data_IF_608264157319
#
_entry.id   IF_608264157319
#
_cell.length_a   1.000
_cell.length_b   1.000
_cell.length_c   1.000
_cell.angle_alpha   90.00
_cell.angle_beta   90.00
_cell.angle_gamma   90.00
#
_symmetry.space_group_name_H-M   'P 1'
#
loop_
_entity.id
_entity.type
_entity.pdbx_description
1 polymer ?
#
# COMPACT_ATOMS: atom_id res chain seq x y z
N UNK A 1 -28.33 -25.94 46.68
CA UNK A 1 -29.43 -24.71 46.66
C UNK A 1 -30.76 -25.84 45.87
N UNK A 2 -31.00 -26.45 46.51
CA UNK A 2 -31.65 -27.60 46.53
C UNK A 2 -33.12 -27.56 47.12
N UNK A 3 -33.26 -26.81 47.78
CA UNK A 3 -34.63 -26.75 48.71
C UNK A 3 -35.62 -25.55 48.66
N UNK A 4 -36.44 -24.86 47.27
CA UNK A 4 -37.00 -23.74 47.35
C UNK A 4 -38.07 -23.70 46.42
N UNK A 5 -37.98 -25.20 45.52
CA UNK A 5 -38.64 -25.24 44.48
C UNK A 5 -39.68 -25.99 44.13
N UNK A 6 -40.80 -26.05 45.48
CA UNK A 6 -42.09 -26.70 45.48
C UNK A 6 -42.66 -26.13 45.84
N UNK A 7 -43.95 -25.59 45.18
CA UNK A 7 -45.70 -25.04 45.47
C UNK A 7 -45.82 -23.46 45.66
N UNK A 8 -45.98 -23.56 43.97
CA UNK A 8 -46.74 -22.63 43.72
C UNK A 8 -47.53 -22.46 42.83
N UNK A 9 -48.40 -23.41 42.05
CA UNK A 9 -49.47 -23.33 41.30
C UNK A 9 -50.12 -22.03 41.30
N UNK A 10 -50.96 -22.42 39.59
CA UNK A 10 -50.99 -20.87 39.13
C UNK A 10 -51.70 -19.64 39.54
N UNK A 11 -51.30 -18.49 40.36
CA UNK A 11 -52.18 -17.52 40.58
C UNK A 11 -52.18 -16.63 38.89
N UNK A 12 -53.35 -16.18 38.71
CA UNK A 12 -53.68 -15.39 37.40
C UNK A 12 -53.55 -14.17 37.43
N UNK A 13 -51.88 -13.86 37.55
CA UNK A 13 -51.96 -12.32 37.17
C UNK A 13 -51.78 -11.78 35.53
N UNK A 14 -51.18 -10.80 35.46
CA UNK A 14 -51.44 -10.41 34.12
C UNK A 14 -49.45 -11.06 33.54
N UNK A 15 -49.45 -11.55 32.50
CA UNK A 15 -47.88 -12.38 32.01
C UNK A 15 -47.13 -11.25 32.70
N UNK A 16 -46.15 -11.52 33.34
CA UNK A 16 -45.21 -10.25 33.71
C UNK A 16 -44.35 -9.95 32.60
N UNK A 17 -43.88 -8.87 32.02
CA UNK A 17 -43.20 -8.80 31.12
C UNK A 17 -41.51 -9.13 31.20
N UNK A 18 -40.74 -9.25 30.17
CA UNK A 18 -39.46 -9.62 30.18
C UNK A 18 -38.59 -8.82 31.14
N UNK A 19 -38.72 -7.23 30.81
CA UNK A 19 -37.70 -6.66 31.64
C UNK A 19 -38.78 -6.76 33.20
N UNK A 20 -40.07 -7.00 33.84
CA UNK A 20 -39.97 -7.31 34.81
C UNK A 20 -39.20 -8.09 35.47
N UNK A 21 -39.13 -9.08 34.52
CA UNK A 21 -38.31 -10.63 35.21
C UNK A 21 -37.11 -10.32 35.16
N UNK A 22 -36.25 -9.73 34.17
CA UNK A 22 -34.87 -9.71 34.18
C UNK A 22 -34.34 -8.22 35.45
N UNK A 23 -35.63 -7.18 36.34
CA UNK A 23 -35.51 -6.86 37.22
C UNK A 23 -35.23 -7.78 38.09
N UNK A 24 -36.09 -8.76 38.12
CA UNK A 24 -36.67 -9.53 39.81
C UNK A 24 -35.37 -10.60 39.63
N UNK A 25 -35.06 -10.90 38.64
CA UNK A 25 -33.78 -11.89 38.96
C UNK A 25 -32.46 -11.29 39.40
N UNK A 26 -31.78 -9.79 38.56
CA UNK A 26 -31.29 -9.08 39.20
C UNK A 26 -31.10 -8.41 40.96
N UNK A 27 -32.40 -8.22 41.53
CA UNK A 27 -33.05 -8.21 43.23
C UNK A 27 -31.59 -9.27 43.55
N UNK A 28 -33.08 -10.45 43.30
CA UNK A 28 -33.00 -11.75 43.75
C UNK A 28 -30.66 -12.26 43.55
N UNK A 29 -30.41 -11.66 42.46
CA UNK A 29 -28.71 -12.70 42.74
C UNK A 29 -27.92 -11.56 43.02
N UNK A 30 -28.18 -10.46 43.38
CA UNK A 30 -27.76 -9.02 43.73
C UNK A 30 -26.37 -9.64 44.15
N UNK A 31 -26.72 -10.67 45.64
CA UNK A 31 -25.78 -11.02 46.58
C UNK A 31 -24.71 -12.52 46.33
N UNK A 32 -25.48 -12.36 45.06
CA UNK A 32 -24.55 -14.17 44.59
C UNK A 32 -23.83 -13.89 43.61
N UNK A 33 -22.15 -14.15 44.21
CA UNK A 33 -21.14 -14.19 43.54
C UNK A 33 -20.89 -15.29 42.59
N UNK A 34 -21.42 -16.73 41.88
CA UNK A 34 -21.22 -17.56 41.75
C UNK A 34 -22.29 -17.94 40.73
N UNK A 35 -23.18 -17.20 40.41
CA UNK A 35 -24.41 -17.12 40.18
C UNK A 35 -24.35 -17.04 38.03
N UNK A 36 -23.95 -17.94 37.18
CA UNK A 36 -23.90 -17.46 35.64
C UNK A 36 -25.48 -17.31 35.60
N UNK A 37 -25.41 -15.90 34.26
CA UNK A 37 -26.55 -15.12 33.75
C UNK A 37 -26.79 -16.73 32.87
N UNK A 38 -25.56 -17.06 31.88
CA UNK A 38 -25.99 -18.01 31.24
C UNK A 38 -27.06 -19.05 31.36
N UNK A 39 -26.65 -19.56 32.45
CA UNK A 39 -27.88 -20.86 32.66
C UNK A 39 -29.25 -20.42 32.59
N UNK A 40 -29.60 -19.13 33.38
CA UNK A 40 -30.67 -18.43 33.45
C UNK A 40 -31.14 -18.26 32.32
N UNK A 41 -30.26 -17.58 31.20
CA UNK A 41 -30.30 -17.40 29.93
C UNK A 41 -30.95 -18.71 29.22
N UNK A 42 -30.58 -19.61 29.44
CA UNK A 42 -30.98 -20.90 28.80
C UNK A 42 -31.96 -21.78 28.65
N UNK A 43 -32.00 -21.59 30.66
CA UNK A 43 -33.50 -21.68 30.85
C UNK A 43 -34.73 -21.21 30.07
N UNK A 44 -34.57 -19.06 29.95
CA UNK A 44 -35.57 -18.52 29.60
C UNK A 44 -35.81 -18.90 27.69
N UNK A 45 -34.89 -19.50 26.84
CA UNK A 45 -34.60 -19.87 25.90
C UNK A 45 -35.48 -21.32 25.80
N UNK A 46 -35.25 -22.28 26.52
CA UNK A 46 -35.92 -23.41 26.45
C UNK A 46 -37.24 -23.14 26.65
N UNK A 47 -37.59 -21.95 27.34
CA UNK A 47 -39.12 -22.12 27.61
C UNK A 47 -39.85 -20.66 26.67
N UNK A 48 -39.21 -20.73 25.39
CA UNK A 48 -39.51 -20.33 24.42
C UNK A 48 -39.65 -18.66 24.25
N UNK A 49 -38.78 -18.01 25.40
CA UNK A 49 -38.91 -16.90 25.37
C UNK A 49 -37.03 -15.68 25.05
N UNK A 50 -37.37 -15.75 23.63
CA UNK A 50 -36.07 -15.53 23.26
C UNK A 50 -35.46 -13.97 23.72
N UNK A 51 -36.39 -13.05 23.14
CA UNK A 51 -35.89 -11.42 24.20
C UNK A 51 -35.64 -11.74 25.74
N UNK A 52 -36.22 -12.66 26.32
CA UNK A 52 -35.84 -12.59 28.25
C UNK A 52 -34.55 -13.51 27.97
N UNK A 53 -33.97 -14.12 26.97
CA UNK A 53 -32.42 -15.11 27.00
C UNK A 53 -31.74 -14.03 26.73
N UNK A 54 -32.38 -13.83 25.36
CA UNK A 54 -31.06 -12.43 25.23
C UNK A 54 -31.06 -11.19 26.38
N UNK A 55 -31.54 -10.71 26.96
CA UNK A 55 -31.40 -9.64 27.91
C UNK A 55 -31.10 -10.24 29.44
N UNK A 56 -31.48 -11.30 29.91
CA UNK A 56 -30.25 -11.75 30.59
C UNK A 56 -29.18 -12.18 29.83
N UNK A 57 -28.71 -12.63 28.80
CA UNK A 57 -26.97 -13.03 28.67
C UNK A 57 -26.65 -11.53 28.33
N UNK A 58 -27.57 -10.32 28.31
CA UNK A 58 -26.55 -9.22 27.99
C UNK A 58 -25.57 -8.87 29.60
N UNK A 59 -26.51 -9.63 30.85
CA UNK A 59 -25.72 -9.46 32.05
C UNK A 59 -24.74 -10.63 32.56
N UNK A 60 -24.21 -11.12 31.45
CA UNK A 60 -23.42 -12.02 31.57
C UNK A 60 -21.63 -11.55 31.29
N UNK A 61 -21.09 -11.27 31.87
CA UNK A 61 -19.75 -10.75 32.09
C UNK A 61 -18.77 -11.74 31.55
N UNK A 62 -18.55 -12.90 31.47
CA UNK A 62 -17.91 -14.22 31.07
C UNK A 62 -18.63 -14.29 29.23
N UNK A 63 -17.61 -13.76 28.09
CA UNK A 63 -17.91 -13.95 26.79
C UNK A 63 -17.82 -15.39 26.69
N UNK A 64 -16.83 -16.41 27.56
CA UNK A 64 -17.12 -18.00 27.15
C UNK A 64 -18.53 -18.44 27.38
N UNK A 65 -19.10 -17.78 28.16
CA UNK A 65 -20.22 -18.79 28.21
C UNK A 65 -21.31 -17.80 27.60
N UNK A 66 -21.53 -16.60 27.51
CA UNK A 66 -22.39 -15.85 26.63
C UNK A 66 -22.13 -16.70 25.28
N UNK A 67 -21.18 -16.39 24.44
CA UNK A 67 -21.00 -16.65 23.04
C UNK A 67 -22.11 -18.11 22.28
N UNK A 68 -21.36 -18.96 22.94
CA UNK A 68 -21.84 -20.06 22.70
C UNK A 68 -22.64 -19.97 22.71
N UNK A 69 -23.59 -19.38 23.87
CA UNK A 69 -25.49 -19.50 23.74
C UNK A 69 -26.10 -18.46 22.87
N UNK A 70 -25.44 -17.53 22.84
CA UNK A 70 -25.99 -16.62 21.45
C UNK A 70 -25.96 -17.70 19.54
N UNK A 71 -25.18 -18.28 19.92
CA UNK A 71 -24.76 -19.07 18.72
C UNK A 71 -26.10 -20.31 18.63
N UNK A 72 -25.85 -20.70 19.87
CA UNK A 72 -27.03 -21.79 20.03
C UNK A 72 -28.38 -21.37 19.43
N UNK A 73 -28.81 -20.17 19.48
CA UNK A 73 -29.89 -19.22 19.88
C UNK A 73 -30.54 -18.50 18.30
N UNK A 74 -29.13 -18.53 17.60
CA UNK A 74 -28.86 -18.61 15.90
C UNK A 74 -29.03 -16.59 16.01
N UNK A 75 -28.09 -16.31 17.38
CA UNK A 75 -27.66 -14.91 17.66
C UNK A 75 -26.59 -14.32 16.61
N UNK A 76 -26.03 -14.61 15.50
CA UNK A 76 -25.10 -14.60 14.87
C UNK A 76 -24.41 -13.02 14.98
N UNK A 77 -25.08 -12.59 14.49
CA UNK A 77 -24.42 -10.64 14.16
C UNK A 77 -23.86 -10.56 16.04
N UNK A 78 -25.09 -10.83 16.86
CA UNK A 78 -24.78 -10.06 18.33
C UNK A 78 -23.29 -11.11 18.81
N UNK A 79 -23.36 -12.53 18.63
CA UNK A 79 -22.46 -13.29 18.97
C UNK A 79 -21.26 -12.90 18.35
N UNK A 80 -21.37 -12.54 17.32
CA UNK A 80 -19.76 -11.77 16.57
C UNK A 80 -19.12 -10.49 16.83
N UNK A 81 -20.32 -9.73 17.55
CA UNK A 81 -20.21 -8.02 18.04
C UNK A 81 -19.53 -8.60 19.24
N UNK A 82 -19.78 -9.78 20.55
CA UNK A 82 -19.45 -10.39 21.78
C UNK A 82 -18.21 -11.16 21.61
N UNK A 83 -17.86 -11.53 20.79
CA UNK A 83 -17.20 -12.39 20.76
C UNK A 83 -15.77 -11.34 20.22
N UNK A 84 -15.57 -10.36 19.29
CA UNK A 84 -14.55 -9.41 19.16
C UNK A 84 -14.61 -8.68 20.21
N UNK A 85 -15.65 -7.64 20.93
CA UNK A 85 -15.41 -7.27 22.34
C UNK A 85 -15.20 -7.83 23.51
N UNK A 86 -14.97 -9.47 23.08
CA UNK A 86 -13.98 -10.20 24.05
C UNK A 86 -11.94 -10.08 24.06
N UNK A 87 -12.10 -9.80 22.65
CA UNK A 87 -10.43 -9.70 22.30
C UNK A 87 -10.30 -11.35 22.04
N UNK A 88 -11.14 -12.10 22.65
CA UNK A 88 -10.29 -13.63 22.73
C UNK A 88 -10.61 -14.53 21.14
N UNK A 89 -9.47 -14.27 20.99
CA UNK A 89 -9.29 -15.08 19.33
C UNK A 89 -9.78 -16.20 18.92
N UNK A 90 -10.00 -17.30 19.90
CA UNK A 90 -10.63 -18.84 19.81
C UNK A 90 -12.09 -18.36 20.28
N UNK A 91 -12.49 -17.48 20.66
CA UNK A 91 -13.92 -17.41 20.74
C UNK A 91 -14.66 -16.41 19.46
N UNK A 92 -13.43 -15.55 18.63
CA UNK A 92 -13.99 -15.20 17.46
C UNK A 92 -14.06 -16.27 16.75
N UNK A 93 -13.23 -17.09 16.30
CA UNK A 93 -12.54 -18.50 15.31
C UNK A 93 -13.44 -19.25 15.40
N UNK A 94 -14.44 -19.46 16.40
CA UNK A 94 -15.40 -19.91 16.98
C UNK A 94 -16.79 -19.82 16.76
N UNK A 95 -17.01 -18.44 16.45
CA UNK A 95 -17.58 -17.78 16.26
C UNK A 95 -18.17 -18.07 14.76
N UNK A 96 -16.78 -17.12 14.38
CA UNK A 96 -16.79 -17.75 12.93
C UNK A 96 -16.71 -18.70 11.76
N UNK A 97 -16.35 -20.00 12.51
CA UNK A 97 -16.38 -21.20 12.08
C UNK A 97 -17.98 -21.80 12.09
N UNK A 98 -18.90 -21.57 13.46
CA UNK A 98 -20.03 -21.88 13.81
C UNK A 98 -20.80 -20.84 12.56
N UNK A 99 -20.93 -19.95 11.91
CA UNK A 99 -21.53 -19.32 10.89
C UNK A 99 -21.41 -19.43 9.69
N UNK A 100 -19.94 -20.30 9.25
CA UNK A 100 -19.78 -20.78 7.97
C UNK A 100 -20.33 -22.08 7.99
N UNK A 101 -20.56 -22.76 8.86
CA UNK A 101 -21.12 -24.21 8.98
C UNK A 101 -22.72 -24.00 9.16
N UNK A 102 -23.15 -23.34 9.51
CA UNK A 102 -24.75 -22.88 9.67
C UNK A 102 -25.36 -22.18 8.77
N UNK A 103 -24.26 -20.89 8.12
CA UNK A 103 -25.54 -19.85 7.62
C UNK A 103 -24.71 -20.20 5.37
N UNK A 104 -25.44 -19.98 4.76
CA UNK A 104 -25.41 -19.92 3.02
C UNK A 104 -24.24 -18.47 3.70
N UNK A 105 -22.97 -19.21 2.19
CA UNK A 105 -21.96 -18.08 1.82
C UNK A 105 -22.30 -16.96 2.32
N UNK A 106 -24.06 -16.23 0.91
CA UNK A 106 -24.41 -14.96 0.85
C UNK A 106 -24.85 -14.61 2.40
N UNK A 107 -25.04 -15.44 3.06
CA UNK A 107 -25.86 -14.65 4.62
C UNK A 107 -24.14 -14.18 5.55
N UNK A 108 -23.30 -15.37 5.23
CA UNK A 108 -22.07 -15.11 6.20
C UNK A 108 -21.48 -13.49 5.75
N UNK A 109 -21.93 -13.55 4.42
CA UNK A 109 -21.30 -11.98 3.80
C UNK A 109 -21.61 -11.08 3.82
N UNK A 110 -22.79 -11.08 4.17
CA UNK A 110 -24.07 -10.25 4.73
C UNK A 110 -23.14 -9.35 5.85
N UNK A 111 -23.45 -10.47 6.93
CA UNK A 111 -23.04 -10.42 8.29
C UNK A 111 -21.91 -9.54 8.73
N UNK A 112 -20.98 -10.88 7.54
CA UNK A 112 -19.55 -9.87 8.18
C UNK A 112 -19.07 -8.97 7.43
N UNK A 113 -19.96 -7.63 6.71
CA UNK A 113 -19.52 -6.62 5.75
C UNK A 113 -20.97 -5.64 6.55
N UNK A 114 -21.96 -6.17 7.21
CA UNK A 114 -22.74 -5.36 8.10
C UNK A 114 -22.05 -3.89 8.72
N UNK A 115 -21.17 -4.35 9.41
CA UNK A 115 -20.34 -3.15 10.32
C UNK A 115 -19.31 -3.20 10.27
N UNK A 116 -18.68 -1.73 10.21
CA UNK A 116 -16.76 -1.94 9.49
C UNK A 116 -16.19 -2.87 10.77
N UNK A 117 -16.65 -2.53 12.32
CA UNK A 117 -15.50 -3.56 13.24
C UNK A 117 -15.42 -4.98 12.72
N UNK A 118 -16.31 -5.46 12.11
CA UNK A 118 -16.12 -6.68 11.48
C UNK A 118 -15.49 -7.13 10.58
N UNK A 119 -14.48 -6.33 9.78
CA UNK A 119 -13.60 -6.12 9.04
C UNK A 119 -12.35 -6.82 9.72
N UNK A 120 -11.87 -6.58 11.05
CA UNK A 120 -11.02 -7.48 11.52
C UNK A 120 -11.30 -9.30 11.76
N UNK A 121 -12.27 -9.40 12.09
CA UNK A 121 -12.88 -11.28 11.86
C UNK A 121 -12.53 -11.40 10.65
N UNK A 122 -12.94 -10.44 9.35
CA UNK A 122 -12.45 -10.82 8.11
C UNK A 122 -11.13 -11.08 7.73
N UNK A 123 -10.26 -10.41 8.66
CA UNK A 123 -8.61 -10.44 8.46
C UNK A 123 -8.43 -11.60 9.08
N UNK A 124 -9.10 -11.16 10.55
CA UNK A 124 -8.38 -12.89 10.59
C UNK A 124 -8.38 -14.04 10.08
N UNK A 125 -9.85 -14.19 9.42
CA UNK A 125 -10.42 -15.51 8.65
C UNK A 125 -9.82 -15.26 7.57
N UNK A 126 -9.56 -14.70 7.06
CA UNK A 126 -8.55 -14.48 5.74
C UNK A 126 -7.25 -15.08 6.22
N UNK A 127 -6.44 -14.35 6.91
CA UNK A 127 -5.04 -14.60 7.80
C UNK A 127 -5.36 -16.35 7.63
N UNK A 128 -6.32 -16.82 8.64
CA UNK A 128 -6.10 -18.09 8.97
C UNK A 128 -6.39 -19.26 7.30
N UNK A 129 -7.21 -19.09 6.35
CA UNK A 129 -7.31 -19.45 5.28
C UNK A 129 -5.97 -19.32 4.28
N UNK A 130 -5.38 -18.32 4.38
CA UNK A 130 -4.09 -18.15 3.73
C UNK A 130 -2.92 -19.02 4.27
N UNK A 131 -2.55 -19.08 5.49
CA UNK A 131 -1.75 -19.79 6.20
C UNK A 131 -1.74 -20.98 6.31
N UNK A 132 -3.11 -21.41 6.20
CA UNK A 132 -3.47 -23.12 6.16
C UNK A 132 -3.84 -23.30 4.45
N UNK A 133 -3.14 -23.04 3.97
CA UNK A 133 -4.10 -23.13 1.97
C UNK A 133 -4.38 -23.52 1.71
N UNK A 134 -5.90 -22.95 2.41
CA UNK A 134 -7.79 -23.18 2.16
C UNK A 134 -7.50 -23.15 0.70
N UNK A 135 -8.93 -24.07 -0.03
CA UNK A 135 -9.58 -23.23 -1.01
C UNK A 135 -9.77 -22.16 -1.58
N UNK A 136 -9.29 -21.25 -2.33
CA UNK A 136 -9.59 -20.12 -3.02
C UNK A 136 -11.44 -20.13 -2.95
N UNK A 137 -12.16 -20.57 -2.99
CA UNK A 137 -13.65 -20.81 -2.80
C UNK A 137 -14.05 -20.20 -1.02
N UNK A 138 -13.36 -20.46 -0.03
CA UNK A 138 -13.11 -19.76 1.27
C UNK A 138 -13.22 -18.29 1.26
N UNK A 139 -12.07 -18.28 0.26
CA UNK A 139 -11.95 -16.50 0.85
C UNK A 139 -12.59 -15.53 -0.12
N UNK A 140 -13.22 -16.28 -1.17
CA UNK A 140 -14.03 -15.81 -2.08
C UNK A 140 -15.69 -16.07 -1.25
N UNK A 141 -16.07 -16.40 -0.67
CA UNK A 141 -16.94 -16.74 0.60
C UNK A 141 -17.25 -15.41 1.59
N UNK A 142 -16.37 -14.84 1.87
CA UNK A 142 -16.07 -13.47 2.82
C UNK A 142 -15.61 -12.36 2.93
N UNK A 143 -14.75 -12.48 1.39
CA UNK A 143 -13.66 -11.24 0.81
C UNK A 143 -15.42 -10.15 -0.13
N UNK A 144 -15.15 -8.99 -0.17
CA UNK A 144 -16.09 -8.22 -1.62
C UNK A 144 -14.99 -8.52 -2.70
N UNK A 145 -15.41 -8.10 -4.18
CA UNK A 145 -14.55 -7.86 -5.11
C UNK A 145 -13.06 -7.54 -4.90
N UNK A 146 -13.19 -5.94 -4.45
CA UNK A 146 -11.97 -5.38 -4.55
C UNK A 146 -10.79 -6.40 -3.29
N UNK A 147 -11.45 -7.09 -1.84
CA UNK A 147 -10.48 -7.49 -1.34
C UNK A 147 -9.63 -8.93 -1.86
N UNK A 148 -10.66 -9.46 -2.71
CA UNK A 148 -10.43 -10.41 -3.57
C UNK A 148 -9.34 -10.07 -5.06
N UNK A 149 -9.46 -9.10 -5.61
CA UNK A 149 -8.64 -8.15 -6.60
C UNK A 149 -7.00 -8.12 -6.32
N UNK A 150 -7.25 -7.35 -5.10
CA UNK A 150 -6.14 -6.92 -4.33
C UNK A 150 -5.16 -8.52 -3.96
N UNK A 151 -5.63 -9.42 -3.43
CA UNK A 151 -5.27 -10.70 -3.19
C UNK A 151 -4.45 -11.27 -4.99
N UNK A 152 -5.46 -11.08 -5.18
CA UNK A 152 -4.86 -11.42 -7.19
C UNK A 152 -3.34 -10.69 -7.37
N UNK A 153 -3.39 -9.52 -7.11
CA UNK A 153 -2.55 -9.02 -7.63
C UNK A 153 -1.31 -8.79 -6.65
N UNK A 154 -1.32 -8.94 -5.49
CA UNK A 154 -0.23 -9.29 -4.55
C UNK A 154 0.44 -10.72 -4.78
N UNK A 155 -0.81 -11.69 -4.92
CA UNK A 155 -0.02 -13.26 -5.01
C UNK A 155 0.78 -13.08 -6.93
N UNK A 156 0.10 -12.44 -7.42
CA UNK A 156 0.93 -12.40 -9.08
C UNK A 156 2.62 -12.12 -8.58
N UNK A 157 2.48 -11.30 -7.66
CA UNK A 157 4.42 -10.51 -7.75
C UNK A 157 5.01 -11.72 -7.07
N UNK A 158 4.55 -12.74 -6.15
CA UNK A 158 4.69 -13.99 -5.79
C UNK A 158 5.28 -15.57 -6.67
N UNK A 159 4.72 -15.18 -7.80
CA UNK A 159 4.21 -15.86 -8.73
C UNK A 159 5.37 -16.30 -9.70
N UNK A 160 6.05 -17.25 -9.83
CA UNK A 160 7.31 -17.23 -11.24
C UNK A 160 7.04 -17.41 -12.30
N UNK A 161 6.09 -17.78 -12.66
CA UNK A 161 5.73 -17.83 -14.26
C UNK A 161 4.80 -17.09 -14.82
N UNK A 162 5.70 -16.26 -15.61
CA UNK A 162 4.34 -15.29 -16.21
C UNK A 162 3.39 -15.47 -16.46
N UNK A 163 2.97 -16.53 -17.38
CA UNK A 163 1.82 -17.15 -17.31
C UNK A 163 0.85 -17.13 -16.41
N UNK A 164 1.54 -17.10 -15.60
CA UNK A 164 0.37 -17.46 -13.99
C UNK A 164 0.18 -16.18 -13.94
N UNK A 165 0.79 -15.38 -13.66
CA UNK A 165 0.91 -14.23 -13.11
C UNK A 165 0.31 -13.33 -13.97
N UNK A 166 0.14 -13.35 -15.44
CA UNK A 166 -0.85 -13.19 -16.31
C UNK A 166 -2.48 -13.35 -16.18
N UNK A 167 -2.42 -14.53 -15.83
CA UNK A 167 -4.07 -15.24 -15.68
C UNK A 167 -4.36 -14.95 -14.48
N UNK A 168 -3.50 -14.69 -13.03
CA UNK A 168 -3.98 -13.85 -11.75
C UNK A 168 -4.52 -12.25 -11.71
N UNK A 169 -3.67 -11.28 -12.64
CA UNK A 169 -3.46 -10.21 -13.27
C UNK A 169 -4.97 -10.09 -13.92
N UNK A 170 -5.30 -11.15 -14.54
CA UNK A 170 -6.51 -10.91 -15.64
C UNK A 170 -7.49 -11.32 -14.60
N UNK A 171 -7.86 -11.94 -13.90
CA UNK A 171 -8.87 -12.47 -12.84
C UNK A 171 -9.40 -11.02 -12.14
N UNK A 172 -7.69 -10.43 -11.29
CA UNK A 172 -8.01 -9.36 -10.66
C UNK A 172 -8.68 -7.98 -11.08
N UNK A 173 -8.22 -7.66 -13.13
CA UNK A 173 -8.71 -6.81 -13.37
C UNK A 173 -10.29 -6.72 -13.66
N UNK A 174 -10.71 -8.34 -13.77
CA UNK A 174 -12.31 -8.21 -13.86
C UNK A 174 -13.17 -8.55 -12.92
N UNK A 175 -12.41 -8.58 -11.50
CA UNK A 175 -13.09 -8.32 -10.03
C UNK A 175 -13.07 -6.18 -10.11
N UNK A 176 -12.00 -5.84 -10.64
CA UNK A 176 -11.79 -4.26 -10.38
C UNK A 176 -13.28 -4.20 -11.48
N UNK A 177 -12.86 -4.10 -12.58
CA UNK A 177 -14.41 -4.03 -13.36
C UNK A 177 -15.62 -3.93 -12.45
N UNK A 178 -15.80 -6.04 -12.62
CA UNK A 178 -17.04 -5.76 -11.70
C UNK A 178 -17.39 -4.74 -10.51
N UNK A 179 -16.53 -4.11 -10.03
CA UNK A 179 -16.78 -3.35 -8.56
C UNK A 179 -16.70 -1.75 -8.88
N UNK A 180 -16.51 -1.73 -10.31
CA UNK A 180 -16.66 -0.25 -10.77
C UNK A 180 -15.54 0.67 -9.91
N UNK A 181 -13.76 -0.04 -10.25
CA UNK A 181 -12.85 0.29 -9.74
C UNK A 181 -12.18 0.86 -11.26
N UNK A 182 -12.56 1.58 -12.36
CA UNK A 182 -12.08 1.68 -13.23
C UNK A 182 -9.88 2.11 -13.20
N UNK A 183 -9.73 2.61 -12.58
CA UNK A 183 -8.46 2.94 -12.44
C UNK A 183 -7.57 2.07 -12.08
N UNK A 184 -7.69 0.85 -10.93
CA UNK A 184 -7.59 -0.10 -10.97
C UNK A 184 -7.60 -1.00 -11.68
N UNK A 185 -8.56 -1.45 -12.10
CA UNK A 185 -8.37 -2.13 -13.83
C UNK A 185 -7.31 -1.54 -14.70
N UNK A 186 -7.10 -0.38 -14.63
CA UNK A 186 -6.50 -0.23 -15.72
C UNK A 186 -4.65 -0.23 -15.59
N UNK A 187 -4.37 0.19 -14.02
CA UNK A 187 -2.90 0.40 -13.83
C UNK A 187 -2.68 -1.70 -13.54
N UNK A 188 -3.78 -2.64 -13.99
CA UNK A 188 -3.62 -3.54 -13.63
C UNK A 188 -3.21 -4.12 -15.34
N UNK A 189 -3.89 -3.61 -16.06
CA UNK A 189 -4.08 -3.65 -17.56
C UNK A 189 -2.54 -3.89 -18.08
N UNK A 190 -2.23 -2.15 -17.46
CA UNK A 190 -0.56 -1.69 -18.21
C UNK A 190 -0.24 -2.13 -17.37
N UNK A 191 -0.21 -2.66 -15.79
CA UNK A 191 0.77 -3.73 -15.59
C UNK A 191 1.33 -5.13 -16.47
N UNK A 192 -0.03 -5.72 -17.08
CA UNK A 192 -0.18 -6.57 -17.56
C UNK A 192 0.40 -6.65 -19.19
N UNK A 193 0.45 -5.74 -19.66
CA UNK A 193 1.04 -4.75 -20.88
C UNK A 193 2.69 -4.66 -20.87
N UNK A 194 3.18 -3.98 -19.58
CA UNK A 194 5.06 -4.69 -19.48
C UNK A 194 4.96 -5.47 -19.37
N UNK A 195 4.42 -6.42 -18.26
CA UNK A 195 5.10 -8.13 -18.56
C UNK A 195 5.41 -8.75 -19.96
N UNK A 196 4.41 -8.02 -20.78
CA UNK A 196 4.33 -8.98 -22.40
C UNK A 196 5.45 -8.32 -22.98
N UNK A 197 5.69 -6.87 -23.12
CA UNK A 197 6.93 -6.14 -23.63
C UNK A 197 7.91 -6.54 -22.98
N UNK A 198 8.00 -7.16 -21.63
CA UNK A 198 9.71 -7.49 -20.89
C UNK A 198 9.63 -8.91 -21.84
N UNK A 199 8.52 -9.62 -21.48
CA UNK A 199 9.21 -11.30 -22.38
C UNK A 199 9.68 -11.16 -23.54
N UNK A 200 8.64 -9.99 -24.35
CA UNK A 200 9.59 -9.89 -26.04
C UNK A 200 10.78 -9.76 -25.81
N UNK A 201 11.49 -8.55 -24.58
CA UNK A 201 12.79 -8.46 -24.52
C UNK A 201 13.99 -9.48 -24.20
N UNK A 202 13.15 -10.28 -22.89
CA UNK A 202 13.82 -11.34 -22.73
C UNK A 202 14.20 -12.34 -23.66
N UNK A 203 12.82 -12.29 -24.65
CA UNK A 203 13.41 -13.66 -25.61
C UNK A 203 14.34 -12.92 -26.88
N UNK A 204 14.49 -11.86 -26.77
CA UNK A 204 15.66 -11.56 -27.77
C UNK A 204 16.71 -11.12 -27.53
N UNK A 205 16.79 -11.36 -25.90
CA UNK A 205 18.27 -11.05 -24.94
C UNK A 205 18.91 -12.26 -25.50
N UNK A 206 19.16 -12.86 -26.62
CA UNK A 206 20.08 -13.98 -27.07
C UNK A 206 21.46 -13.25 -26.99
N UNK A 207 22.28 -13.26 -26.01
CA UNK A 207 23.71 -12.98 -26.03
C UNK A 207 24.02 -11.55 -25.34
N UNK A 208 23.63 -10.97 -24.29
CA UNK A 208 23.84 -10.04 -23.62
C UNK A 208 23.97 -10.87 -22.22
N UNK A 209 24.92 -10.19 -21.28
CA UNK A 209 24.49 -10.64 -20.12
C UNK A 209 23.63 -10.69 -19.29
N UNK A 210 23.46 -12.09 -18.66
CA UNK A 210 21.87 -12.20 -17.49
C UNK A 210 20.56 -11.28 -17.59
N UNK A 211 19.98 -10.85 -18.39
CA UNK A 211 19.57 -9.38 -17.37
C UNK A 211 17.97 -9.73 -18.24
N UNK A 212 17.43 -10.70 -17.02
CA UNK A 212 15.50 -10.85 -17.36
C UNK A 212 15.25 -9.11 -17.05
N UNK A 213 14.21 -9.01 -18.15
CA UNK A 213 13.07 -7.85 -17.89
C UNK A 213 12.09 -8.20 -17.51
N UNK A 214 11.87 -9.19 -17.29
CA UNK A 214 10.45 -9.79 -16.68
C UNK A 214 10.50 -9.15 -15.37
N UNK A 215 9.62 -8.84 -14.94
CA UNK A 215 9.20 -8.41 -13.37
C UNK A 215 9.89 -6.68 -12.50
N UNK A 216 10.71 -6.36 -14.05
CA UNK A 216 11.33 -4.88 -13.71
C UNK A 216 10.20 -3.80 -13.63
N UNK A 217 10.45 -2.95 -12.85
CA UNK A 217 9.50 -1.58 -13.40
C UNK A 217 9.75 -0.88 -14.59
N UNK A 218 8.45 -0.41 -15.07
CA UNK A 218 8.74 0.46 -16.33
C UNK A 218 10.19 1.38 -16.31
N UNK A 219 10.74 2.28 -15.21
CA UNK A 219 11.73 2.76 -15.02
C UNK A 219 13.23 1.74 -15.20
N UNK A 220 13.15 1.23 -14.53
CA UNK A 220 14.18 -0.15 -14.66
C UNK A 220 14.65 -0.41 -15.94
N UNK A 221 13.25 -1.38 -16.57
CA UNK A 221 13.62 -1.75 -18.27
C UNK A 221 14.02 -0.58 -19.00
N UNK A 222 13.39 0.74 -18.56
CA UNK A 222 13.84 1.94 -19.69
C UNK A 222 15.36 1.68 -19.36
N UNK A 223 15.93 1.93 -18.46
CA UNK A 223 17.23 1.93 -17.53
C UNK A 223 18.37 1.07 -17.95
N UNK A 224 17.60 -0.39 -17.95
CA UNK A 224 18.56 -1.25 -19.02
C UNK A 224 18.81 -1.25 -20.37
N UNK A 225 17.86 -0.58 -21.15
CA UNK A 225 17.89 -0.46 -22.52
C UNK A 225 18.60 0.46 -22.76
N UNK A 226 18.48 1.77 -22.19
CA UNK A 226 19.71 2.71 -22.36
C UNK A 226 21.08 2.28 -21.81
N UNK A 227 21.28 1.46 -21.06
CA UNK A 227 22.44 0.93 -20.86
C UNK A 227 23.07 0.27 -21.70
N UNK A 228 22.25 -0.88 -22.47
CA UNK A 228 22.61 -1.85 -23.30
C UNK A 228 22.52 -1.13 -24.90
N UNK A 229 22.78 0.06 -25.05
CA UNK A 229 23.13 0.65 -25.92
C UNK A 229 24.41 1.25 -26.50
N UNK A 230 25.19 1.05 -25.30
CA UNK A 230 26.79 0.90 -25.14
C UNK A 230 27.57 -0.40 -26.59
N UNK A 231 26.29 -1.79 -26.09
CA UNK A 231 26.45 -2.82 -27.09
C UNK A 231 25.54 -3.24 -28.62
N UNK A 232 24.06 -2.72 -28.13
CA UNK A 232 23.44 -2.52 -29.25
C UNK A 232 22.68 -1.12 -29.24
N UNK A 233 23.12 -0.14 -30.52
CA UNK A 233 22.58 0.98 -30.10
C UNK A 233 20.93 0.92 -30.08
N UNK A 234 20.80 0.12 -31.32
CA UNK A 234 19.14 -0.21 -31.39
C UNK A 234 17.87 0.12 -30.22
N UNK A 235 18.81 -0.69 -29.18
CA UNK A 235 17.88 -0.19 -27.47
C UNK A 235 17.38 1.04 -27.01
N UNK A 236 18.19 1.95 -27.74
CA UNK A 236 17.52 3.27 -27.49
C UNK A 236 16.48 3.91 -28.00
N UNK A 237 15.99 3.05 -29.16
CA UNK A 237 14.68 2.91 -29.95
C UNK A 237 14.07 2.40 -29.28
N UNK A 238 14.28 1.35 -28.93
CA UNK A 238 13.55 0.41 -28.17
C UNK A 238 13.08 1.23 -27.04
N UNK A 239 13.64 1.84 -26.08
CA UNK A 239 13.54 2.17 -24.96
C UNK A 239 12.84 3.39 -25.07
N UNK A 240 12.58 4.26 -26.10
CA UNK A 240 11.77 4.89 -26.99
C UNK A 240 10.40 5.05 -27.19
N UNK A 241 10.84 3.44 -27.42
CA UNK A 241 9.17 2.92 -27.97
C UNK A 241 8.75 2.62 -26.98
N UNK A 242 9.12 1.75 -25.90
CA UNK A 242 8.21 1.55 -24.76
C UNK A 242 8.19 2.76 -23.89
N UNK A 243 8.88 3.95 -23.91
CA UNK A 243 8.19 4.96 -22.97
C UNK A 243 7.57 5.87 -23.41
N UNK A 244 7.01 5.65 -25.00
CA UNK A 244 6.11 6.31 -25.94
C UNK A 244 4.43 5.44 -25.83
N UNK A 245 5.01 4.30 -25.55
CA UNK A 245 3.46 3.32 -25.59
C UNK A 245 3.15 3.35 -23.96
N UNK A 246 3.98 3.60 -23.02
CA UNK A 246 3.45 3.67 -21.58
C UNK A 246 3.16 5.46 -20.87
N UNK A 247 3.37 6.15 -21.91
CA UNK A 247 3.25 7.24 -21.80
C UNK A 247 3.95 8.45 -21.09
N UNK A 248 5.40 7.83 -20.85
CA UNK A 248 6.17 8.49 -19.95
C UNK A 248 6.34 9.81 -19.97
N UNK A 249 6.66 10.84 -19.06
CA UNK A 249 6.74 12.06 -19.38
C UNK A 249 8.00 12.31 -20.12
N UNK A 250 8.27 13.04 -21.06
CA UNK A 250 9.61 13.16 -21.85
C UNK A 250 10.26 13.75 -20.21
N UNK A 251 10.13 14.38 -19.71
CA UNK A 251 11.18 15.05 -18.83
C UNK A 251 11.60 13.35 -17.37
N UNK A 252 10.84 12.79 -17.41
CA UNK A 252 11.36 11.59 -16.78
C UNK A 252 11.80 10.60 -17.37
N UNK A 253 11.52 10.23 -18.80
CA UNK A 253 12.58 9.64 -19.78
C UNK A 253 13.70 9.77 -19.78
N UNK A 254 14.36 11.16 -20.28
CA UNK A 254 15.37 11.95 -20.54
C UNK A 254 16.41 11.77 -18.98
N UNK A 255 15.77 11.99 -17.51
CA UNK A 255 16.15 11.56 -16.31
C UNK A 255 16.66 10.09 -16.00
N UNK A 256 15.96 8.99 -16.54
CA UNK A 256 16.56 7.44 -16.59
C UNK A 256 17.30 7.67 -17.32
N UNK A 257 17.77 8.48 -18.87
CA UNK A 257 17.94 7.51 -19.83
C UNK A 257 19.38 8.76 -19.83
N UNK A 258 19.83 9.34 -18.83
CA UNK A 258 21.27 10.72 -18.60
C UNK A 258 21.68 9.40 -17.84
N UNK A 259 21.28 9.29 -16.59
CA UNK A 259 21.85 8.62 -15.42
C UNK A 259 22.21 7.04 -16.21
N UNK A 260 21.53 6.21 -16.85
CA UNK A 260 21.53 5.14 -17.47
C UNK A 260 23.21 5.78 -18.27
N UNK A 261 23.48 6.21 -19.32
CA UNK A 261 24.20 6.44 -20.38
C UNK A 261 25.35 7.16 -19.63
N UNK A 262 25.60 7.71 -18.33
CA UNK A 262 26.44 8.44 -17.30
C UNK A 262 27.32 7.26 -16.82
N UNK A 263 25.89 6.45 -16.06
CA UNK A 263 26.35 5.34 -15.58
C UNK A 263 27.45 4.07 -16.74
N UNK A 264 27.22 4.40 -17.82
CA UNK A 264 27.87 3.46 -18.81
C UNK A 264 28.78 3.86 -19.86
N UNK A 265 29.54 5.40 -19.29
CA UNK A 265 30.21 6.47 -20.03
C UNK A 265 29.79 6.53 -21.34
N UNK A 266 28.53 6.79 -21.69
CA UNK A 266 27.94 6.80 -22.97
C UNK A 266 27.92 7.83 -24.03
N UNK A 267 28.45 9.07 -23.69
CA UNK A 267 28.86 10.36 -23.86
C UNK A 267 28.41 10.61 -25.22
N UNK A 268 29.18 10.22 -26.21
CA UNK A 268 28.45 10.66 -27.52
C UNK A 268 27.09 10.52 -27.61
N UNK A 269 26.33 9.40 -27.28
CA UNK A 269 25.08 9.06 -27.36
C UNK A 269 24.08 9.81 -26.42
N UNK A 270 24.64 10.49 -25.27
CA UNK A 270 24.09 11.33 -24.03
C UNK A 270 24.12 12.77 -25.27
N UNK A 271 24.58 13.47 -26.03
CA UNK A 271 24.30 14.50 -26.57
C UNK A 271 22.98 15.12 -27.06
N UNK A 272 22.49 15.98 -26.55
CA UNK A 272 20.82 16.43 -26.90
C UNK A 272 21.24 18.26 -27.49
N UNK A 273 20.66 18.51 -28.17
CA UNK A 273 20.75 20.10 -28.33
C UNK A 273 19.79 21.04 -27.56
N UNK A 274 18.76 20.50 -27.36
CA UNK A 274 17.45 20.91 -26.46
C UNK A 274 16.65 19.66 -25.42
N UNK A 275 17.21 19.45 -24.27
CA UNK A 275 16.83 18.80 -23.34
C UNK A 275 15.88 19.06 -22.88
N UNK A 276 14.94 18.48 -22.44
CA UNK A 276 13.82 18.81 -21.82
C UNK A 276 13.73 18.48 -20.38
N UNK A 277 14.86 18.42 -19.92
CA UNK A 277 15.28 18.43 -18.20
C UNK A 277 16.31 19.80 -18.14
N UNK A 278 16.21 20.06 -19.21
CA UNK A 278 17.44 21.46 -19.10
C UNK A 278 18.70 20.94 -18.76
N UNK A 279 20.12 21.52 -19.20
CA UNK A 279 21.50 20.95 -18.80
C UNK A 279 22.12 20.51 -17.57
N UNK A 280 21.01 21.12 -16.74
CA UNK A 280 21.77 21.03 -15.17
C UNK A 280 21.52 19.33 -14.93
N UNK A 281 20.49 18.61 -15.72
CA UNK A 281 20.85 17.28 -15.02
C UNK A 281 21.90 16.46 -15.77
N UNK A 282 22.55 17.04 -17.23
CA UNK A 282 24.04 16.28 -17.70
C UNK A 282 25.10 16.83 -17.04
N UNK A 283 24.95 17.89 -16.64
CA UNK A 283 26.12 18.35 -16.17
C UNK A 283 26.45 17.83 -14.88
N UNK A 284 25.52 17.63 -13.54
CA UNK A 284 25.91 16.86 -12.98
C UNK A 284 25.82 15.57 -13.04
N UNK A 285 25.15 14.46 -14.25
CA UNK A 285 25.54 13.18 -14.22
C UNK A 285 27.32 12.83 -14.87
N UNK A 286 27.14 14.07 -15.60
CA UNK A 286 28.85 13.86 -15.73
C UNK A 286 29.89 13.84 -15.07
N UNK A 287 29.95 14.94 -14.31
CA UNK A 287 30.25 15.35 -12.68
C UNK A 287 30.61 14.07 -11.88
N UNK A 288 29.21 13.36 -11.72
CA UNK A 288 29.28 11.94 -10.72
C UNK A 288 30.13 11.00 -11.17
N UNK A 289 30.44 10.85 -12.41
CA UNK A 289 31.29 9.95 -13.09
C UNK A 289 32.79 10.38 -13.57
N UNK A 290 33.03 11.65 -12.73
CA UNK A 290 34.41 12.20 -13.00
C UNK A 290 34.73 12.60 -14.36
N UNK A 291 33.65 13.30 -15.50
CA UNK A 291 33.96 13.81 -16.81
C UNK A 291 33.21 15.94 -16.42
N UNK A 292 34.79 15.93 -15.91
CA UNK A 292 35.06 17.40 -15.44
C UNK A 292 34.49 18.05 -16.89
N UNK A 293 35.01 17.91 -18.00
CA UNK A 293 34.79 18.92 -19.26
C UNK A 293 33.78 18.70 -19.81
N UNK A 294 32.96 17.75 -19.65
CA UNK A 294 31.75 17.62 -20.17
C UNK A 294 30.59 18.03 -19.38
N UNK A 295 30.96 17.92 -18.11
CA UNK A 295 29.86 18.47 -17.05
C UNK A 295 30.17 20.34 -17.24
N UNK A 296 31.37 20.49 -17.59
CA UNK A 296 31.52 22.00 -17.64
C UNK A 296 30.83 22.84 -19.38
N UNK A 297 30.68 22.11 -20.07
CA UNK A 297 30.54 22.32 -21.53
C UNK A 297 29.13 22.47 -21.23
N UNK A 298 28.58 21.14 -20.23
CA UNK A 298 26.70 21.46 -20.40
C UNK A 298 26.62 22.59 -19.45
N UNK A 299 27.06 22.52 -18.36
CA UNK A 299 26.81 24.01 -17.68
C UNK A 299 27.32 24.92 -18.44
N UNK A 300 27.76 25.66 -19.02
CA UNK A 300 27.86 26.62 -20.02
C UNK A 300 27.02 26.74 -20.55
N UNK A 301 26.30 25.78 -21.46
CA UNK A 301 24.53 25.75 -22.03
C UNK A 301 23.73 26.16 -21.11
N UNK A 302 24.05 26.34 -20.03
CA UNK A 302 22.93 26.72 -19.07
C UNK A 302 22.19 28.31 -19.22
N UNK A 303 20.98 28.71 -19.79
CA UNK A 303 21.05 29.98 -20.44
C UNK A 303 19.82 30.87 -18.54
N UNK A 304 19.59 30.06 -18.29
CA UNK A 304 18.88 30.39 -16.78
C UNK A 304 19.53 31.06 -15.53
N UNK A 305 19.96 32.42 -15.18
CA UNK A 305 20.86 32.29 -14.39
C UNK A 305 21.35 31.88 -12.92
N UNK A 306 19.95 31.37 -12.65
CA UNK A 306 19.79 31.12 -11.30
C UNK A 306 20.24 29.45 -11.25
N UNK A 307 19.51 28.39 -12.22
CA UNK A 307 19.94 27.64 -12.60
C UNK A 307 21.52 27.36 -12.91
N UNK A 308 21.56 28.20 -13.42
CA UNK A 308 23.18 27.63 -13.97
C UNK A 308 24.44 28.25 -12.70
N UNK A 309 23.89 29.24 -11.71
CA UNK A 309 24.19 29.80 -10.79
C UNK A 309 24.57 28.14 -9.55
N UNK A 310 23.24 27.40 -9.32
CA UNK A 310 23.07 26.39 -8.65
C UNK A 310 23.95 25.30 -8.72
N UNK A 311 24.07 25.27 -10.59
CA UNK A 311 24.73 24.06 -11.23
C UNK A 311 26.23 24.72 -11.36
N UNK A 312 26.88 25.31 -10.96
CA UNK A 312 28.18 25.80 -11.02
C UNK A 312 29.05 25.72 -9.83
N UNK A 313 27.91 26.02 -8.36
CA UNK A 313 28.20 25.72 -7.72
C UNK A 313 28.23 23.65 -7.04
N UNK A 314 27.52 23.36 -7.73
CA UNK A 314 27.43 21.98 -7.18
C UNK A 314 28.26 21.15 -7.99
N UNK A 315 29.02 22.08 -9.08
CA UNK A 315 30.21 21.54 -9.69
C UNK A 315 31.50 21.82 -9.09
N UNK A 316 31.36 22.51 -8.02
CA UNK A 316 32.27 23.21 -7.47
C UNK A 316 33.69 24.33 -8.47
N UNK A 317 33.00 25.12 -9.24
CA UNK A 317 33.40 25.96 -9.90
C UNK A 317 33.34 26.80 -9.60
N UNK A 318 34.42 27.43 -8.17
CA UNK A 318 33.99 28.22 -7.85
C UNK A 318 34.02 30.13 -8.04
N UNK A 319 35.20 29.89 -9.12
CA UNK A 319 35.56 31.12 -10.08
C UNK A 319 34.05 31.45 -10.89
N UNK A 320 33.71 30.81 -11.30
CA UNK A 320 32.69 31.38 -12.53
C UNK A 320 31.07 31.35 -11.56
N UNK A 321 31.38 30.36 -10.28
CA UNK A 321 30.11 30.69 -9.70
C UNK A 321 29.88 32.31 -8.86
N UNK A 322 31.25 32.43 -8.38
CA UNK A 322 31.63 33.93 -8.28
C UNK A 322 31.27 35.03 -8.72
N UNK A 323 31.58 34.74 -10.07
CA UNK A 323 31.55 35.92 -11.55
C UNK A 323 30.07 35.94 -11.66
N UNK A 324 29.15 34.95 -11.61
CA UNK A 324 28.37 34.82 -11.71
C UNK A 324 27.43 35.74 -10.60
N UNK A 325 27.41 35.17 -9.05
CA UNK A 325 26.94 36.25 -8.54
C UNK A 325 27.08 37.42 -8.30
N UNK A 326 28.50 38.22 -8.43
CA UNK A 326 28.82 39.24 -8.86
C UNK A 326 28.04 40.21 -10.03
N UNK A 327 27.84 39.18 -10.98
CA UNK A 327 27.46 39.89 -12.32
C UNK A 327 25.41 39.49 -12.18
N UNK A 328 25.31 38.91 -11.19
CA UNK A 328 23.50 38.96 -10.79
C UNK A 328 23.06 40.41 -9.57
N UNK A 329 24.27 40.61 -9.04
CA UNK A 329 24.09 41.37 -7.92
C UNK A 329 23.62 41.02 -6.58
N UNK A 330 23.89 39.51 -6.98
CA UNK A 330 23.06 39.10 -5.41
C UNK A 330 23.88 38.65 -4.18
N UNK A 331 23.34 39.41 -3.10
CA UNK A 331 24.19 39.38 -1.90
C UNK A 331 23.67 37.44 -1.21
N UNK A 332 22.65 36.98 -1.34
CA UNK A 332 22.57 35.58 -1.08
C UNK A 332 23.53 34.81 -2.27
N UNK A 333 23.56 34.89 -3.26
CA UNK A 333 24.33 34.11 -3.57
C UNK A 333 25.51 34.24 -3.42
N UNK A 334 26.31 35.30 -3.29
CA UNK A 334 27.45 35.53 -2.84
C UNK A 334 27.96 35.04 -1.57
N UNK A 335 27.18 35.17 -0.68
CA UNK A 335 27.19 34.42 1.03
C UNK A 335 27.07 32.60 0.73
N UNK A 336 26.56 32.36 -0.58
CA UNK A 336 26.33 31.04 -0.55
C UNK A 336 27.64 30.50 -1.53
N UNK A 337 28.24 31.02 -1.89
CA UNK A 337 29.78 31.44 -2.39
C UNK A 337 30.66 30.73 -1.26
N UNK A 338 30.67 32.04 -0.71
CA UNK A 338 31.38 31.82 0.66
C UNK A 338 31.69 30.88 1.48
N UNK A 339 30.13 30.32 2.13
CA UNK A 339 29.74 29.27 3.34
C UNK A 339 30.01 28.10 2.33
N UNK A 340 30.43 27.66 1.11
CA UNK A 340 30.74 26.64 0.36
C UNK A 340 31.81 26.28 -0.21
N UNK A 341 32.34 27.41 -0.33
CA UNK A 341 33.79 27.02 -1.08
C UNK A 341 34.64 26.94 0.08
N UNK A 342 35.72 25.87 0.11
CA UNK A 342 37.04 25.92 1.02
C UNK A 342 38.18 26.81 0.69
N UNK A 343 38.23 27.71 -0.35
CA UNK A 343 39.45 28.10 -1.06
C UNK A 343 39.33 29.83 -0.29
N UNK A 344 40.64 30.43 0.20
CA UNK A 344 41.13 31.38 1.02
C UNK A 344 41.09 32.36 0.18
N UNK A 345 41.55 31.96 -1.26
CA UNK A 345 41.29 33.34 -1.95
C UNK A 345 40.31 33.74 -3.07
N UNK A 346 39.48 32.54 -2.62
CA UNK A 346 38.28 33.19 -3.56
C UNK A 346 37.31 33.31 -2.35
N UNK A 347 37.67 33.48 -0.99
CA UNK A 347 36.84 34.09 0.26
C UNK A 347 37.41 35.41 -0.15
N UNK A 348 38.83 35.83 -0.31
CA UNK A 348 39.05 37.28 -0.15
C UNK A 348 38.87 38.22 -1.56
N UNK A 349 38.64 37.52 -2.65
CA UNK A 349 37.67 38.06 -3.87
C UNK A 349 36.46 38.16 -3.38
N UNK A 350 35.83 37.44 -2.88
CA UNK A 350 34.07 38.00 -2.61
C UNK A 350 34.38 38.26 -1.56
N UNK A 351 35.10 38.89 -0.39
CA UNK A 351 35.30 39.93 0.25
C UNK A 351 35.06 41.67 -0.67
N UNK A 352 36.24 41.49 -1.18
CA UNK A 352 36.61 42.59 -2.48
C UNK A 352 35.06 43.38 -3.01
N UNK A 353 34.40 41.51 -3.67
CA UNK A 353 33.77 42.35 -4.78
C UNK A 353 32.35 42.73 -3.62
N UNK A 354 32.00 42.19 -2.40
CA UNK A 354 30.70 42.81 -1.63
C UNK A 354 30.99 44.07 -1.04
N UNK A 355 32.27 44.46 -1.16
CA UNK A 355 32.15 45.81 -0.98
C UNK A 355 32.41 47.21 -1.66
N UNK A 356 32.89 46.43 -3.20
CA UNK A 356 32.44 47.21 -4.41
C UNK A 356 31.12 47.41 -4.49
N UNK A 357 30.21 46.16 -4.14
CA UNK A 357 28.79 46.43 -4.74
C UNK A 357 27.77 46.76 -4.00
N UNK A 358 28.29 47.39 -2.36
CA UNK A 358 28.51 47.92 -1.38
C UNK A 358 27.15 47.59 -0.25
N UNK A 359 27.68 46.30 -0.26
CA UNK A 359 26.93 44.50 1.29
C UNK A 359 27.17 45.18 2.42
N UNK A 360 28.72 44.99 2.09
CA UNK A 360 29.39 45.06 3.27
C UNK A 360 30.17 46.17 3.70
#
# INVERSE_FOLDING_TARGET
VKSSFESATPGGGPPMTDEAIVSMVRKKLKDATLVSYSEIASCAERAGRHRLATMLLDLEENASDQVPLLLSMGEFELALRKSLESSHTDLIYLTLFHMERTMPPDDVRRVLHSEPQYAEAIHLLATFYIATHADSSKLDNIWHEVSSANHDVLTSFTERNTDEKLKKLKDAMAKYNSAKLPINAKLTEEHMELLMEQRKLDDKATGGPNVVYVGMSLSDTIRHLCMDAAREPKSLQVAAAIAKKFKVPEKRFYRVKIKALAETLQWDTLHKKAPPCGFKAFAIACLHQGEKGQAESYASRITQPDEKFDTLVHLQMWTAALDMAVKLKDPDKLSSVRNNCPLPDIHAQIDHAAQQLGFI
#
